data_IF_229796947818
#
_entry.id   IF_229796947818
#
_cell.length_a   1.000
_cell.length_b   1.000
_cell.length_c   1.000
_cell.angle_alpha   90.00
_cell.angle_beta   90.00
_cell.angle_gamma   90.00
#
_symmetry.space_group_name_H-M   'P 1'
#
loop_
_entity.id
_entity.type
_entity.pdbx_description
1 polymer ?
#
# COMPACT_ATOMS: atom_id res chain seq x y z
N UNK A 1 -4.20 9.98 10.42
CA UNK A 1 -4.40 11.20 8.93
C UNK A 1 -5.75 11.33 8.93
N UNK A 2 -5.86 11.77 7.86
CA UNK A 2 -7.66 11.73 7.44
C UNK A 2 -7.50 10.41 6.80
N UNK A 3 -8.91 10.11 6.44
CA UNK A 3 -9.26 8.77 5.98
C UNK A 3 -10.53 8.87 4.70
N UNK A 4 -10.60 8.45 3.63
CA UNK A 4 -11.19 8.56 2.49
C UNK A 4 -12.26 7.45 2.03
N UNK A 5 -12.04 6.03 2.71
CA UNK A 5 -12.52 4.74 1.91
C UNK A 5 -11.58 4.64 0.48
N UNK A 6 -9.90 4.95 0.96
CA UNK A 6 -9.14 4.75 -0.16
C UNK A 6 -9.52 5.16 -1.63
N UNK A 7 -10.25 6.60 -1.68
CA UNK A 7 -10.43 7.22 -2.81
C UNK A 7 -11.12 8.71 -3.06
N UNK A 8 -12.16 7.86 -1.71
CA UNK A 8 -13.38 9.39 -1.76
C UNK A 8 -14.62 8.79 -2.54
N UNK A 9 -15.08 10.06 -3.02
CA UNK A 9 -15.93 9.93 -3.87
C UNK A 9 -15.39 9.50 -5.42
N UNK A 10 -13.99 9.37 -5.27
CA UNK A 10 -13.39 9.22 -6.92
C UNK A 10 -12.42 8.03 -6.56
N UNK A 11 -13.19 6.99 -7.00
CA UNK A 11 -13.08 5.68 -6.77
C UNK A 11 -12.88 4.76 -5.40
N UNK A 12 -13.18 5.56 -4.03
CA UNK A 12 -13.45 4.65 -3.25
C UNK A 12 -14.27 3.57 -2.91
N UNK A 13 -14.13 2.67 -2.09
CA UNK A 13 -14.54 0.99 -1.67
C UNK A 13 -15.86 1.66 -1.56
N UNK A 14 -16.63 3.04 -1.21
CA UNK A 14 -17.60 2.92 -0.63
C UNK A 14 -17.93 4.60 0.08
N UNK A 15 -19.25 4.85 -0.12
CA UNK A 15 -19.81 6.21 -0.35
C UNK A 15 -19.81 6.73 0.74
N UNK A 16 -20.02 6.05 2.03
CA UNK A 16 -19.87 6.53 3.41
C UNK A 16 -18.84 6.11 4.66
N UNK A 17 -17.94 6.89 4.80
CA UNK A 17 -16.57 6.52 5.75
C UNK A 17 -16.69 7.66 6.99
N UNK A 18 -17.29 7.63 7.49
CA UNK A 18 -17.48 8.49 8.87
C UNK A 18 -17.09 8.07 9.93
N UNK A 19 -17.82 6.87 9.85
CA UNK A 19 -17.48 6.11 11.07
C UNK A 19 -16.01 5.66 11.38
N UNK A 20 -15.51 5.09 9.55
CA UNK A 20 -14.72 4.38 9.69
C UNK A 20 -13.03 5.76 10.45
N UNK A 21 -13.46 7.12 9.71
CA UNK A 21 -12.65 7.88 10.09
C UNK A 21 -12.82 8.08 11.73
N UNK A 22 -14.15 8.28 12.55
CA UNK A 22 -13.92 8.06 14.15
C UNK A 22 -13.17 7.30 14.86
N UNK A 23 -13.36 5.81 14.05
CA UNK A 23 -12.03 4.95 14.97
C UNK A 23 -10.55 4.70 15.36
N UNK A 24 -9.97 5.66 15.10
CA UNK A 24 -9.09 6.31 15.63
C UNK A 24 -8.63 7.06 16.55
N UNK A 25 -10.17 7.93 16.50
CA UNK A 25 -9.75 8.94 17.73
C UNK A 25 -10.72 7.55 18.72
N UNK A 26 -11.70 6.76 18.68
CA UNK A 26 -12.49 5.76 19.98
C UNK A 26 -10.96 5.23 20.49
N UNK A 27 -10.56 4.66 19.46
CA UNK A 27 -9.09 3.85 20.12
C UNK A 27 -8.49 4.62 20.93
N UNK A 28 -7.85 5.68 20.84
CA UNK A 28 -6.75 6.54 21.37
C UNK A 28 -7.28 7.06 22.81
N UNK A 29 -8.57 7.05 22.93
CA UNK A 29 -9.62 7.81 23.99
C UNK A 29 -9.53 6.32 24.89
N UNK A 30 -9.97 5.37 24.30
CA UNK A 30 -9.83 4.00 25.15
C UNK A 30 -8.25 3.69 25.77
N UNK A 31 -7.66 3.74 25.16
CA UNK A 31 -6.12 3.74 25.39
C UNK A 31 -5.47 4.72 26.03
N UNK A 32 -6.13 5.61 26.37
CA UNK A 32 -5.68 7.05 27.59
C UNK A 32 -4.33 7.93 26.73
N UNK A 33 -4.46 7.64 24.81
CA UNK A 33 -3.32 7.84 24.76
C UNK A 33 -3.58 9.28 23.78
N UNK A 34 -2.51 10.32 23.84
CA UNK A 34 -2.36 11.72 23.03
C UNK A 34 -2.50 11.31 22.00
N UNK A 35 -2.67 12.15 20.52
CA UNK A 35 -2.27 11.90 19.36
C UNK A 35 -1.87 13.27 18.59
N UNK A 36 -1.40 12.62 17.57
CA UNK A 36 -1.33 14.05 16.44
C UNK A 36 -2.41 14.23 15.59
N UNK A 37 -2.31 15.58 15.33
CA UNK A 37 -3.43 15.65 14.35
C UNK A 37 -3.18 15.66 12.47
N UNK A 38 -3.24 14.84 11.78
CA UNK A 38 -2.62 14.76 10.59
C UNK A 38 -3.75 14.43 9.89
N UNK A 39 -4.59 15.36 10.32
CA UNK A 39 -6.15 14.91 9.17
C UNK A 39 -6.38 15.88 7.91
N UNK A 40 -5.26 16.59 7.61
CA UNK A 40 -5.25 17.44 6.05
C UNK A 40 -4.73 16.41 5.32
N UNK A 41 -4.15 15.43 5.16
CA UNK A 41 -3.01 14.69 4.39
C UNK A 41 -4.05 13.18 4.34
N UNK A 42 -4.76 12.43 3.66
CA UNK A 42 -5.57 11.59 3.72
C UNK A 42 -4.13 9.88 3.44
N UNK A 43 -4.40 9.35 4.30
CA UNK A 43 -3.42 8.16 4.63
C UNK A 43 -3.83 7.14 5.22
N UNK A 44 -3.01 5.79 4.75
CA UNK A 44 -3.79 4.54 5.52
C UNK A 44 -2.73 3.72 5.99
N UNK A 45 -2.97 2.90 6.88
CA UNK A 45 -1.79 2.36 7.56
C UNK A 45 -1.31 1.38 6.59
N UNK A 46 -2.14 0.72 5.94
CA UNK A 46 -1.43 0.05 4.56
C UNK A 46 -0.46 0.09 3.61
N UNK A 47 -0.26 2.09 3.00
CA UNK A 47 0.60 2.70 2.47
C UNK A 47 1.66 2.89 2.59
N UNK A 48 1.87 2.41 4.12
CA UNK A 48 3.74 2.99 4.48
C UNK A 48 3.93 1.22 5.19
N UNK A 49 5.44 1.57 5.22
CA UNK A 49 5.88 0.76 5.96
C UNK A 49 7.35 0.97 6.50
N UNK A 50 7.26 0.72 8.04
CA UNK A 50 8.51 1.78 8.71
C UNK A 50 9.77 0.48 9.02
N UNK A 51 10.91 0.99 9.05
CA UNK A 51 11.86 0.13 9.62
C UNK A 51 12.22 0.41 11.21
N UNK A 52 11.76 1.44 11.70
CA UNK A 52 11.77 1.82 13.20
C UNK A 52 13.27 2.56 13.51
N UNK A 53 14.06 3.29 12.34
CA UNK A 53 15.05 3.29 12.28
C UNK A 53 15.30 5.07 11.38
N UNK A 54 14.12 6.05 10.58
CA UNK A 54 13.88 6.58 9.98
C UNK A 54 13.99 6.22 8.75
N UNK A 55 13.50 5.58 8.75
CA UNK A 55 12.76 4.66 6.73
C UNK A 55 11.66 4.73 6.48
N UNK A 56 11.27 5.07 5.80
CA UNK A 56 9.90 4.93 5.15
C UNK A 56 9.82 4.51 3.65
N UNK A 57 8.96 2.90 3.90
CA UNK A 57 8.95 2.38 2.33
C UNK A 57 7.21 2.83 1.89
N UNK A 58 6.88 3.53 0.69
CA UNK A 58 5.94 3.64 0.24
C UNK A 58 5.68 3.43 -1.92
N UNK A 59 4.45 3.34 -1.90
CA UNK A 59 4.14 3.02 -3.34
C UNK A 59 4.01 4.57 -3.91
N UNK A 60 4.06 4.87 -5.57
CA UNK A 60 4.11 6.35 -6.18
C UNK A 60 3.15 5.64 -6.52
N UNK A 61 2.10 4.53 -6.97
CA UNK A 61 0.81 4.78 -7.43
C UNK A 61 -0.55 5.04 -6.50
N UNK A 62 -0.03 4.53 -5.18
CA UNK A 62 -1.06 5.11 -4.31
C UNK A 62 -0.58 6.17 -3.66
N UNK A 63 0.24 6.45 -3.03
CA UNK A 63 0.38 8.23 -2.36
C UNK A 63 0.39 9.01 -3.46
N UNK A 64 0.65 9.22 -4.72
CA UNK A 64 0.26 10.18 -5.99
C UNK A 64 -1.12 10.14 -6.50
N UNK A 65 -1.83 9.05 -5.74
CA UNK A 65 -3.19 8.98 -7.06
C UNK A 65 -4.08 10.09 -6.06
N UNK A 66 -4.68 10.97 -7.26
CA UNK A 66 -5.36 12.33 -7.50
C UNK A 66 -6.39 12.24 -6.19
N UNK A 67 -6.93 10.74 -5.91
CA UNK A 67 -7.82 10.45 -5.08
C UNK A 67 -7.71 10.70 -3.84
N UNK A 68 -6.24 10.69 -3.30
CA UNK A 68 -5.65 10.46 -2.21
C UNK A 68 -5.07 12.43 -1.80
N UNK A 69 -4.04 12.84 -2.32
CA UNK A 69 -4.01 14.54 -1.85
C UNK A 69 -3.40 15.12 -3.32
N UNK A 70 -4.37 15.32 -4.04
CA UNK A 70 -4.05 16.12 -5.36
C UNK A 70 -3.67 17.53 -4.90
N UNK A 71 -3.49 17.65 -3.94
CA UNK A 71 -3.01 19.61 -3.68
C UNK A 71 -1.95 19.00 -2.73
N UNK A 72 -1.54 17.98 -2.40
CA UNK A 72 0.34 18.22 -1.80
C UNK A 72 1.32 17.51 -2.99
N UNK A 73 2.44 18.23 -3.27
CA UNK A 73 3.48 17.65 -3.92
C UNK A 73 4.05 16.38 -3.59
N UNK A 74 5.24 15.91 -3.97
CA UNK A 74 5.53 14.67 -3.41
C UNK A 74 6.95 15.04 -1.71
N UNK A 75 7.50 16.25 -2.30
CA UNK A 75 7.84 16.44 -1.26
C UNK A 75 7.31 16.94 -0.06
N UNK A 76 5.99 17.62 -0.54
CA UNK A 76 4.72 17.21 0.83
C UNK A 76 4.46 16.49 1.38
N UNK A 77 4.21 15.44 0.77
CA UNK A 77 4.23 14.13 1.02
C UNK A 77 4.98 13.42 2.21
N UNK A 78 6.77 13.60 1.53
CA UNK A 78 7.54 13.33 2.00
C UNK A 78 7.63 14.20 3.40
N UNK A 79 7.72 15.33 3.23
CA UNK A 79 7.97 16.18 4.52
C UNK A 79 6.68 15.89 5.95
N UNK A 80 5.74 15.76 5.20
CA UNK A 80 4.17 14.76 6.50
C UNK A 80 5.39 13.59 6.52
N UNK A 81 5.56 12.85 6.29
CA UNK A 81 5.89 11.51 6.60
C UNK A 81 7.07 11.71 7.51
N UNK A 82 8.07 11.82 7.01
CA UNK A 82 8.92 12.44 8.10
C UNK A 82 8.57 12.55 9.53
N UNK A 83 7.98 13.91 9.49
CA UNK A 83 7.28 15.11 10.50
C UNK A 83 6.66 14.19 11.48
N UNK A 84 5.67 13.04 10.71
CA UNK A 84 4.73 12.40 11.79
C UNK A 84 5.08 10.88 11.94
N UNK A 85 5.49 10.41 11.34
CA UNK A 85 6.51 9.42 11.67
C UNK A 85 8.00 9.54 12.50
N UNK A 86 8.47 10.24 12.29
CA UNK A 86 9.83 10.46 13.06
C UNK A 86 10.89 9.48 11.81
N UNK A 87 10.41 10.14 10.44
CA UNK A 87 11.81 9.63 9.25
C UNK A 87 12.41 10.60 9.01
N UNK A 88 13.57 10.73 8.26
CA UNK A 88 14.47 11.43 7.65
C UNK A 88 14.54 11.04 6.23
N UNK A 89 14.29 9.65 5.78
CA UNK A 89 13.53 9.11 4.77
C UNK A 89 12.96 8.38 4.08
N UNK A 90 12.53 8.52 3.08
CA UNK A 90 11.11 7.78 1.98
C UNK A 90 12.24 7.24 0.75
N UNK A 91 11.45 5.71 0.51
CA UNK A 91 12.03 5.24 -0.72
C UNK A 91 10.30 5.15 -1.00
N UNK A 92 10.84 5.16 -2.48
CA UNK A 92 9.85 5.27 -3.31
C UNK A 92 9.44 3.70 -4.32
N UNK A 93 8.59 3.00 -4.20
CA UNK A 93 8.47 2.03 -4.87
C UNK A 93 7.43 2.41 -5.97
N UNK A 94 7.06 1.61 -7.29
CA UNK A 94 6.25 2.11 -8.50
C UNK A 94 4.98 1.41 -8.26
N UNK A 95 4.58 0.38 -8.64
CA UNK A 95 3.19 0.34 -8.86
C UNK A 95 3.29 -1.01 -7.85
N UNK A 96 2.03 -0.95 -6.84
CA UNK A 96 1.83 -1.90 -6.04
C UNK A 96 1.35 -3.27 -6.85
N UNK A 97 0.65 -4.70 -6.16
CA UNK A 97 0.43 -5.65 -6.69
C UNK A 97 -0.59 -5.62 -8.33
N UNK A 98 -1.06 -6.67 -8.61
CA UNK A 98 -1.45 -6.41 -9.69
C UNK A 98 -2.73 -6.95 -9.37
N UNK A 99 -3.84 -5.73 -9.76
CA UNK A 99 -5.34 -5.85 -9.58
C UNK A 99 -5.65 -5.02 -8.16
N UNK A 100 -4.63 -4.83 -7.31
CA UNK A 100 -4.43 -3.85 -6.51
C UNK A 100 -6.09 -2.79 -6.29
N UNK A 101 -7.20 -2.74 -6.82
CA UNK A 101 -7.93 -1.34 -7.51
C UNK A 101 -8.84 -0.77 -6.54
N UNK A 102 -8.26 -1.87 -5.14
CA UNK A 102 -9.17 -1.21 -3.50
C UNK A 102 -8.26 -0.36 -2.93
N UNK A 103 -7.18 -0.44 -2.99
CA UNK A 103 -6.20 0.76 -2.46
C UNK A 103 -5.18 1.05 -3.26
N UNK A 104 -5.17 1.15 -4.36
CA UNK A 104 -4.52 1.70 -5.50
C UNK A 104 -3.07 1.28 -5.45
N UNK A 105 -2.83 0.04 -4.92
CA UNK A 105 -1.52 -0.50 -5.02
C UNK A 105 -1.04 0.20 -3.52
N UNK A 106 -1.45 -0.72 -2.37
CA UNK A 106 -0.98 -0.41 -1.18
C UNK A 106 0.74 -0.95 -1.00
N UNK A 107 1.11 -0.29 -0.09
CA UNK A 107 2.81 -1.38 -0.22
C UNK A 107 2.92 -2.53 0.73
N UNK A 108 1.82 -2.92 1.88
CA UNK A 108 1.74 -3.81 2.57
C UNK A 108 1.47 -4.60 2.03
N UNK A 109 0.74 -5.20 0.52
CA UNK A 109 0.82 -5.90 -0.93
C UNK A 109 1.99 -6.50 -1.48
N UNK A 110 3.23 -5.52 -1.35
CA UNK A 110 4.07 -5.39 -2.14
C UNK A 110 5.46 -5.99 -1.28
N UNK A 111 5.61 -4.95 -0.10
CA UNK A 111 6.75 -5.44 0.49
C UNK A 111 6.76 -4.89 2.09
N UNK A 112 7.30 -5.23 2.44
CA UNK A 112 7.51 -4.88 4.08
C UNK A 112 8.81 -5.01 4.45
N UNK A 113 9.06 -4.22 5.64
CA UNK A 113 10.51 -4.34 6.36
C UNK A 113 10.76 -5.32 7.79
N UNK A 114 10.82 -6.37 7.83
CA UNK A 114 11.20 -7.57 8.45
C UNK A 114 11.96 -6.92 9.70
N UNK A 115 12.94 -6.08 9.72
CA UNK A 115 13.99 -5.78 10.22
C UNK A 115 15.03 -3.95 9.80
N UNK A 116 15.27 -3.79 10.35
CA UNK A 116 16.32 -2.26 9.86
C UNK A 116 17.26 -2.73 8.26
N UNK A 117 16.88 -2.01 7.74
CA UNK A 117 17.59 -2.40 6.26
C UNK A 117 17.54 -3.64 5.54
N UNK A 118 16.25 -4.55 5.91
CA UNK A 118 15.76 -5.73 5.14
C UNK A 118 14.54 -5.57 4.71
N UNK A 119 14.25 -5.99 3.76
CA UNK A 119 12.88 -5.85 3.24
C UNK A 119 12.21 -7.27 2.63
N UNK A 120 11.27 -7.60 2.97
CA UNK A 120 10.28 -8.46 2.33
C UNK A 120 9.48 -8.20 1.37
N UNK A 121 9.73 -8.74 0.12
CA UNK A 121 9.12 -8.33 -1.26
C UNK A 121 8.75 -9.49 -1.91
N UNK A 122 7.32 -9.33 -2.48
CA UNK A 122 6.11 -10.61 -3.09
C UNK A 122 6.96 -10.34 -4.51
N UNK A 123 7.04 -11.95 -4.53
CA UNK A 123 8.39 -12.47 -5.71
C UNK A 123 7.26 -13.09 -6.36
N UNK A 124 7.35 -13.32 -7.47
CA UNK A 124 7.44 -14.59 -8.96
C UNK A 124 8.68 -14.71 -9.48
N UNK A 125 8.94 -16.02 -9.46
CA UNK A 125 10.04 -16.30 -10.49
C UNK A 125 9.20 -16.67 -12.15
N UNK A 126 7.82 -16.48 -12.36
CA UNK A 126 7.54 -16.31 -13.88
C UNK A 126 7.47 -15.47 -14.58
N UNK A 127 8.37 -14.83 -15.47
CA UNK A 127 8.19 -13.75 -16.21
C UNK A 127 6.98 -13.59 -16.73
N UNK A 128 6.23 -14.59 -17.35
CA UNK A 128 5.12 -14.31 -17.76
C UNK A 128 3.73 -13.36 -17.17
N UNK A 129 3.99 -14.04 -15.69
CA UNK A 129 3.25 -13.48 -14.66
C UNK A 129 2.93 -11.76 -14.75
N UNK A 130 1.53 -11.16 -14.98
CA UNK A 130 2.27 -9.88 -14.86
C UNK A 130 2.65 -8.81 -13.77
N UNK A 131 2.92 -9.97 -12.40
CA UNK A 131 3.02 -9.19 -11.10
C UNK A 131 4.72 -9.17 -11.14
N UNK A 132 5.58 -10.35 -12.51
CA UNK A 132 6.96 -10.06 -12.22
C UNK A 132 7.73 -9.02 -12.45
N UNK A 133 6.88 -8.03 -13.72
CA UNK A 133 7.63 -6.93 -14.32
C UNK A 133 7.36 -6.13 -12.95
N UNK A 134 6.65 -5.88 -12.30
CA UNK A 134 6.00 -5.10 -11.01
C UNK A 134 7.41 -5.21 -9.42
N UNK A 135 7.53 -6.69 -9.73
CA UNK A 135 8.15 -7.46 -8.42
C UNK A 135 9.74 -7.11 -8.75
N UNK A 136 10.15 -6.97 -9.99
CA UNK A 136 11.13 -6.57 -10.83
C UNK A 136 11.69 -5.03 -10.83
N UNK A 137 10.91 -4.23 -10.94
CA UNK A 137 11.04 -3.09 -10.61
C UNK A 137 11.23 -2.43 -9.17
N UNK A 138 10.52 -2.97 -8.20
CA UNK A 138 10.29 -2.86 -6.83
C UNK A 138 11.52 -3.74 -6.49
N UNK A 139 11.89 -4.42 -7.14
CA UNK A 139 13.63 -4.89 -6.77
C UNK A 139 14.74 -4.41 -7.23
N UNK A 140 14.43 -3.88 -8.25
CA UNK A 140 15.51 -3.02 -9.03
C UNK A 140 15.88 -1.74 -7.86
N UNK A 141 14.97 -1.14 -7.50
CA UNK A 141 15.09 0.16 -6.57
C UNK A 141 15.25 -0.20 -5.42
N UNK A 142 15.04 -1.06 -4.32
CA UNK A 142 15.26 -1.52 -3.33
C UNK A 142 16.91 -1.58 -3.12
N UNK A 143 17.42 -2.41 -4.11
CA UNK A 143 18.62 -2.88 -4.59
C UNK A 143 19.39 -1.82 -4.55
N UNK A 144 18.87 -0.60 -5.23
CA UNK A 144 19.96 0.68 -5.96
C UNK A 144 19.49 1.56 -4.26
N UNK A 145 18.97 1.65 -3.15
CA UNK A 145 18.68 2.16 -2.58
C UNK A 145 19.23 1.99 -0.99
N UNK A 146 19.55 3.05 -0.51
CA UNK A 146 19.90 3.34 0.99
C UNK A 146 19.06 2.89 1.75
N UNK A 147 18.72 2.89 3.40
CA UNK A 147 17.92 3.43 3.87
C UNK A 147 18.66 4.85 4.81
N UNK A 148 17.67 4.97 5.67
CA UNK A 148 18.16 6.85 6.68
C UNK A 148 19.74 6.52 7.63
N UNK A 149 20.20 5.47 7.67
CA UNK A 149 21.49 5.08 8.66
C UNK A 149 22.38 4.76 7.36
N UNK A 150 21.93 4.59 6.27
CA UNK A 150 23.07 4.43 4.72
C UNK A 150 22.98 3.34 4.42
N UNK A 151 22.54 2.06 5.43
CA UNK A 151 22.74 0.53 4.93
C UNK A 151 22.14 -0.18 3.53
N UNK A 152 22.86 -0.78 3.00
CA UNK A 152 22.29 -0.96 1.57
C UNK A 152 21.16 -1.94 1.97
N UNK A 153 19.70 -1.82 1.34
CA UNK A 153 18.47 -2.54 1.46
C UNK A 153 19.04 -4.09 1.03
N UNK A 154 18.85 -4.67 2.02
CA UNK A 154 18.59 -6.48 1.19
C UNK A 154 17.48 -6.95 1.09
N UNK A 155 16.99 -7.46 0.03
CA UNK A 155 15.56 -8.04 -0.28
C UNK A 155 15.42 -9.67 0.06
N UNK A 156 14.27 -10.14 0.83
CA UNK A 156 13.96 -11.48 0.89
C UNK A 156 13.00 -11.27 0.03
N UNK A 157 13.24 -12.02 -1.05
CA UNK A 157 12.14 -12.79 -1.73
C UNK A 157 10.73 -13.32 -1.18
N UNK A 158 9.56 -13.16 -1.32
CA UNK A 158 8.71 -14.34 -0.36
C UNK A 158 7.71 -14.64 -2.04
N UNK A 159 8.08 -15.88 -2.39
CA UNK A 159 6.66 -16.38 -3.44
C UNK A 159 5.46 -16.13 -2.99
N UNK A 160 4.73 -15.69 -3.91
CA UNK A 160 3.44 -15.80 -4.47
C UNK A 160 2.58 -16.60 -4.37
N UNK A 161 1.54 -17.08 -3.69
CA UNK A 161 1.05 -18.51 -4.38
C UNK A 161 0.04 -18.36 -5.65
N UNK A 162 -0.02 -19.62 -6.48
CA UNK A 162 -0.21 -19.83 -8.04
C UNK A 162 -2.02 -19.15 -7.51
N UNK A 163 -2.48 -19.09 -8.66
CA UNK A 163 -4.01 -18.31 -8.69
C UNK A 163 -5.03 -19.49 -8.43
N UNK A 164 -5.74 -18.64 -7.35
CA UNK A 164 -6.91 -19.55 -6.92
C UNK A 164 -8.09 -19.13 -7.89
N UNK A 165 -8.69 -20.71 -8.48
CA UNK A 165 -10.17 -20.41 -9.71
C UNK A 165 -11.17 -20.89 -8.37
N UNK A 166 -12.19 -20.46 -9.05
CA UNK A 166 -13.61 -20.79 -8.20
C UNK A 166 -14.69 -21.27 -9.43
N UNK A 167 -15.33 -22.74 -9.41
CA UNK A 167 -16.58 -22.79 -9.90
C UNK A 167 -17.29 -21.96 -9.79
N UNK A 168 -18.57 -22.13 -10.83
CA UNK A 168 -19.94 -21.44 -10.68
C UNK A 168 -20.74 -21.83 -9.48
N UNK A 169 -20.93 -22.89 -9.48
CA UNK A 169 -22.01 -23.58 -7.79
C UNK A 169 -20.73 -22.53 -6.65
N UNK A 170 -19.32 -22.58 -6.63
CA UNK A 170 -19.07 -21.81 -5.74
C UNK A 170 -19.39 -20.25 -5.23
N UNK A 171 -19.67 -19.56 -6.25
CA UNK A 171 -20.02 -17.99 -6.56
C UNK A 171 -21.98 -17.79 -6.96
N UNK A 172 -22.54 -19.46 -6.98
CA UNK A 172 -24.15 -19.17 -7.46
C UNK A 172 -24.91 -17.65 -6.31
N UNK A 173 -24.24 -18.08 -5.25
CA UNK A 173 -25.20 -17.75 -4.14
C UNK A 173 -24.44 -16.01 -3.77
N UNK A 174 -23.75 -15.42 -4.16
CA UNK A 174 -23.27 -14.31 -3.91
C UNK A 174 -24.03 -13.48 -5.46
N UNK A 175 -23.98 -11.84 -4.70
CA UNK A 175 -24.69 -11.44 -5.50
C UNK A 175 -23.75 -10.35 -6.24
N UNK A 176 -23.97 -11.09 -7.69
CA UNK A 176 -23.42 -10.38 -8.78
C UNK A 176 -23.27 -8.53 -8.79
N UNK A 177 -21.99 -8.51 -8.46
CA UNK A 177 -21.86 -6.41 -8.39
C UNK A 177 -21.42 -6.08 -9.84
N UNK A 178 -21.68 -5.74 -11.00
CA UNK A 178 -20.27 -5.33 -11.94
C UNK A 178 -19.37 -5.05 -11.44
N UNK A 179 -18.23 -5.56 -11.71
CA UNK A 179 -16.69 -5.13 -10.87
C UNK A 179 -16.25 -3.89 -11.84
N UNK A 180 -15.92 -3.17 -10.88
CA UNK A 180 -14.83 -1.95 -12.08
C UNK A 180 -13.59 -2.75 -12.12
N UNK A 181 -13.48 -3.42 -13.30
CA UNK A 181 -12.08 -3.58 -14.02
C UNK A 181 -11.43 -4.65 -13.39
N UNK A 182 -11.89 -5.97 -13.21
CA UNK A 182 -10.55 -6.79 -12.55
C UNK A 182 -10.99 -8.16 -12.73
N UNK A 183 -11.81 -8.71 -13.42
CA UNK A 183 -12.02 -10.13 -13.71
C UNK A 183 -11.21 -11.17 -14.76
N UNK A 184 -10.45 -11.83 -13.79
CA UNK A 184 -9.81 -12.88 -14.69
C UNK A 184 -10.72 -14.26 -15.17
N UNK A 185 -10.75 -14.19 -15.56
CA UNK A 185 -12.23 -15.28 -16.45
C UNK A 185 -11.19 -16.71 -15.48
N UNK A 186 -12.29 -17.22 -15.13
CA UNK A 186 -11.66 -18.96 -14.64
C UNK A 186 -11.64 -19.35 -16.02
N UNK A 187 -9.91 -20.17 -16.14
CA UNK A 187 -9.85 -21.00 -17.20
C UNK A 187 -8.45 -20.76 -18.32
N UNK A 188 -8.10 -19.01 -17.83
CA UNK A 188 -7.22 -18.55 -18.55
C UNK A 188 -5.66 -18.61 -18.37
N UNK A 189 -5.17 -19.38 -19.13
CA UNK A 189 -3.27 -19.67 -18.94
C UNK A 189 -2.77 -19.05 -19.27
#
# INVERSE_FOLDING_TARGET
FGFNAWGGLDGGCYSSWEKDSDIARQVIKLAGCSRYNMQQMILEGGSISVDGEGTVLVTEQCLLNKNRNPHLSRHQIEANLCEYLGATKVLWLGEGIVGDSDTDGHVDNLACFVRPGHVLLHWTDDASDPQHAISMDALQRLEAATDAKGRQIVVHKMPMPGPLYYEEEETATLATRPSSGGTRSGGEA
#
